data_IF_838394561232
#
_entry.id   IF_838394561232
#
_cell.length_a   1.000
_cell.length_b   1.000
_cell.length_c   1.000
_cell.angle_alpha   90.00
_cell.angle_beta   90.00
_cell.angle_gamma   90.00
#
_symmetry.space_group_name_H-M   'P 1'
#
loop_
_entity.id
_entity.type
_entity.pdbx_description
1 polymer ?
#
# COMPACT_ATOMS: atom_id res chain seq x y z
N UNK A 1 6.83 12.49 -3.13
CA UNK A 1 7.35 11.33 -3.29
C UNK A 1 5.83 10.75 -3.65
N UNK A 2 6.20 9.87 -4.72
CA UNK A 2 5.00 9.04 -5.06
C UNK A 2 4.18 8.70 -3.67
N UNK A 3 3.01 8.66 -3.83
CA UNK A 3 2.09 8.07 -2.71
C UNK A 3 0.98 6.18 -3.15
N UNK A 4 0.77 5.65 -2.07
CA UNK A 4 0.87 4.34 -2.72
C UNK A 4 -0.10 4.08 -0.77
N UNK A 5 -1.77 3.46 -1.76
CA UNK A 5 -2.39 2.43 -0.92
C UNK A 5 -2.27 1.10 -0.73
N UNK A 6 -1.54 0.81 0.50
CA UNK A 6 -1.47 -0.70 0.77
C UNK A 6 -2.77 -1.15 1.36
N UNK A 7 -3.51 -2.17 0.72
CA UNK A 7 -4.41 -3.07 1.39
C UNK A 7 -3.83 -4.82 2.03
N UNK A 8 -4.46 -5.46 2.98
CA UNK A 8 -3.62 -6.15 3.58
C UNK A 8 -5.15 -7.25 4.12
N UNK A 9 -4.81 -8.35 4.63
CA UNK A 9 -5.84 -9.10 5.68
C UNK A 9 -4.91 -10.30 5.99
N UNK A 10 -5.27 -10.55 7.06
CA UNK A 10 -4.40 -11.44 7.75
C UNK A 10 -4.56 -12.90 7.25
N UNK A 11 -3.35 -14.03 7.28
CA UNK A 11 -3.70 -15.37 7.29
C UNK A 11 -4.18 -15.76 8.61
N UNK A 12 -4.29 -17.42 8.57
CA UNK A 12 -5.19 -17.43 10.46
C UNK A 12 -3.53 -17.39 11.15
N UNK A 13 -2.31 -18.01 10.79
CA UNK A 13 -1.35 -17.81 11.43
C UNK A 13 -1.24 -16.33 12.00
N UNK A 14 -1.36 -15.19 10.95
CA UNK A 14 -1.15 -14.46 11.10
C UNK A 14 -2.32 -12.97 12.35
N UNK A 15 -3.82 -13.85 12.22
CA UNK A 15 -4.33 -13.50 13.32
C UNK A 15 -3.77 -14.09 14.84
N UNK A 16 -3.37 -14.79 14.98
CA UNK A 16 -2.45 -15.28 16.32
C UNK A 16 -1.46 -14.60 16.21
N UNK A 17 -0.81 -14.46 15.93
CA UNK A 17 0.50 -13.09 16.21
C UNK A 17 -0.45 -11.68 16.51
N UNK A 18 -2.14 -11.08 15.83
CA UNK A 18 -2.28 -10.06 16.22
C UNK A 18 -3.23 -10.10 17.59
N UNK A 19 -3.54 -11.33 17.67
CA UNK A 19 -4.28 -11.51 19.07
C UNK A 19 -3.33 -11.13 20.63
N UNK A 20 -1.85 -11.74 19.89
CA UNK A 20 -1.09 -11.63 21.15
C UNK A 20 -0.50 -10.60 21.50
N UNK A 21 0.28 -10.07 20.21
CA UNK A 21 1.22 -8.43 20.26
C UNK A 21 0.39 -6.99 20.35
N UNK A 22 -1.08 -7.21 19.85
CA UNK A 22 -1.87 -6.09 19.57
C UNK A 22 -1.95 -5.45 18.95
N UNK A 23 -3.11 -4.83 18.06
CA UNK A 23 -2.70 -3.44 16.54
C UNK A 23 -2.11 -2.69 16.60
N UNK A 24 -1.37 -2.23 17.88
CA UNK A 24 -0.33 -1.22 17.69
C UNK A 24 0.43 -1.07 17.60
N UNK A 25 1.14 -2.51 18.30
CA UNK A 25 2.35 -3.27 17.85
C UNK A 25 2.38 -3.49 16.18
N UNK A 26 1.71 -3.96 15.81
CA UNK A 26 1.63 -4.56 14.01
C UNK A 26 2.09 -2.93 13.41
N UNK A 27 1.02 -2.19 13.79
CA UNK A 27 1.38 -0.67 13.15
C UNK A 27 2.70 -0.19 13.23
N UNK A 28 3.35 -0.10 14.51
CA UNK A 28 4.84 0.44 14.85
C UNK A 28 5.71 -0.66 14.18
N UNK A 29 5.65 -2.16 14.01
CA UNK A 29 6.65 -2.33 13.06
C UNK A 29 6.34 -2.27 11.65
N UNK A 30 5.29 -2.23 10.59
CA UNK A 30 5.12 -1.93 9.52
C UNK A 30 5.36 -0.46 9.38
N UNK A 31 5.23 0.19 10.06
CA UNK A 31 5.81 1.81 10.12
C UNK A 31 7.83 1.84 10.11
N UNK A 32 7.91 1.09 10.91
CA UNK A 32 9.66 0.34 10.91
C UNK A 32 10.11 -0.16 9.59
N UNK A 33 9.62 -1.16 9.03
CA UNK A 33 9.82 -1.67 7.79
C UNK A 33 9.81 -0.38 6.48
N UNK A 34 8.67 0.50 7.19
CA UNK A 34 8.56 1.11 5.35
C UNK A 34 9.88 2.40 5.63
N UNK A 35 9.58 2.61 6.89
CA UNK A 35 10.98 3.80 7.15
C UNK A 35 12.12 3.54 6.87
N UNK A 36 12.18 2.12 7.14
CA UNK A 36 13.98 1.19 6.82
C UNK A 36 14.05 1.24 4.87
N UNK A 37 13.18 1.87 4.27
CA UNK A 37 13.35 2.23 2.46
C UNK A 37 13.16 3.81 2.36
N UNK A 38 12.79 4.16 3.26
CA UNK A 38 13.16 5.85 3.13
C UNK A 38 11.35 6.72 3.27
N UNK A 39 10.76 5.75 3.59
CA UNK A 39 8.86 5.98 3.16
C UNK A 39 8.24 6.50 4.62
N UNK A 40 7.03 7.17 4.63
CA UNK A 40 6.51 7.06 5.83
C UNK A 40 4.78 6.55 5.91
N UNK A 41 4.29 6.68 7.05
CA UNK A 41 3.00 6.04 7.22
C UNK A 41 1.94 7.45 7.34
N UNK A 42 1.60 7.96 6.71
CA UNK A 42 0.12 9.04 6.57
C UNK A 42 -0.72 8.29 7.21
N UNK A 43 -1.29 7.17 6.45
CA UNK A 43 -2.95 6.59 7.70
C UNK A 43 -2.76 5.17 7.65
N UNK A 44 -2.98 4.72 9.38
CA UNK A 44 -3.34 3.59 9.42
C UNK A 44 -4.63 3.14 9.67
N UNK A 45 -5.29 2.06 9.54
CA UNK A 45 -6.50 1.57 9.89
C UNK A 45 -6.83 0.16 9.74
N UNK A 46 -7.30 -0.46 10.86
CA UNK A 46 -8.02 -1.77 10.55
C UNK A 46 -9.46 -1.27 10.24
N UNK A 47 -9.28 -2.23 9.07
CA UNK A 47 -10.97 -1.71 8.36
C UNK A 47 -11.86 -3.49 8.72
N UNK A 48 -13.07 -3.26 9.01
CA UNK A 48 -14.05 -3.99 8.53
C UNK A 48 -14.77 -3.73 7.38
N UNK A 49 -14.86 -5.11 6.84
CA UNK A 49 -14.89 -5.70 5.08
C UNK A 49 -14.06 -6.17 4.35
N UNK A 50 -13.68 -6.19 3.02
CA UNK A 50 -12.59 -7.28 2.49
C UNK A 50 -11.17 -7.11 2.51
N UNK A 51 -10.88 -6.20 3.76
CA UNK A 51 -9.30 -5.92 3.59
C UNK A 51 -9.32 -5.73 5.00
N UNK A 52 -8.31 -6.02 6.17
CA UNK A 52 -8.65 -5.83 7.78
C UNK A 52 -7.73 -4.50 7.53
N UNK A 53 -6.64 -4.06 6.67
CA UNK A 53 -5.61 -3.02 6.73
C UNK A 53 -5.93 -2.01 5.75
N UNK A 54 -6.20 -0.79 5.82
CA UNK A 54 -5.90 -0.23 4.86
C UNK A 54 -5.01 1.27 5.74
N UNK A 55 -3.78 1.77 4.01
CA UNK A 55 -2.59 1.79 4.96
C UNK A 55 -2.68 2.85 3.96
N UNK A 56 -2.21 4.50 3.89
CA UNK A 56 -1.68 5.49 2.85
C UNK A 56 -0.28 5.59 3.51
N UNK A 57 0.74 5.45 2.36
CA UNK A 57 2.38 5.44 2.98
C UNK A 57 2.69 6.29 1.65
N UNK A 58 3.74 7.16 2.15
CA UNK A 58 4.56 8.13 1.08
C UNK A 58 5.81 6.76 1.01
N UNK A 59 6.70 6.38 -0.21
CA UNK A 59 8.14 5.90 -0.40
C UNK A 59 8.76 6.47 -1.60
N UNK A 60 9.90 6.63 -1.32
CA UNK A 60 10.96 7.26 -2.22
C UNK A 60 10.82 6.56 -4.10
N UNK A 61 10.22 5.53 -3.84
CA UNK A 61 10.20 5.38 -5.69
C UNK A 61 9.74 3.84 -5.63
N UNK A 62 9.32 3.11 -7.05
CA UNK A 62 8.53 2.17 -7.68
C UNK A 62 9.62 0.79 -6.67
N UNK A 63 10.75 0.69 -6.70
CA UNK A 63 11.75 -0.38 -6.46
C UNK A 63 11.17 -0.53 -5.19
N UNK A 64 11.18 0.92 -3.70
CA UNK A 64 10.78 0.40 -2.45
C UNK A 64 9.77 -0.10 -2.34
N UNK A 65 8.57 0.29 -3.03
CA UNK A 65 6.97 -0.34 -2.83
C UNK A 65 7.32 -1.25 -3.19
N UNK A 66 7.84 -2.12 -4.28
CA UNK A 66 8.21 -3.34 -4.65
C UNK A 66 8.44 -4.13 -3.44
N UNK A 67 9.75 -3.47 -3.01
CA UNK A 67 10.56 -4.28 -2.28
C UNK A 67 9.72 -4.92 -0.77
N UNK A 68 8.96 -3.31 0.14
CA UNK A 68 7.83 -4.02 0.93
C UNK A 68 7.00 -4.89 0.50
N UNK A 69 6.18 -4.87 -0.52
CA UNK A 69 5.22 -5.58 -0.96
C UNK A 69 5.49 -7.06 -1.30
N UNK A 70 6.63 -7.47 -1.60
CA UNK A 70 7.36 -8.51 -1.67
C UNK A 70 7.72 -9.28 0.21
N UNK A 71 8.52 -8.09 0.43
CA UNK A 71 8.91 -9.06 1.85
C UNK A 71 7.89 -8.82 2.58
N UNK A 72 6.85 -8.29 2.77
CA UNK A 72 5.62 -8.27 3.80
C UNK A 72 4.80 -9.32 3.42
N UNK A 73 4.33 -9.40 1.92
CA UNK A 73 3.29 -10.07 1.22
C UNK A 73 4.13 -11.62 1.33
N UNK A 74 5.15 -11.94 0.97
CA UNK A 74 6.12 -12.68 1.40
C UNK A 74 6.15 -13.66 2.44
N UNK A 75 5.72 -12.93 3.70
CA UNK A 75 6.15 -13.77 4.88
C UNK A 75 5.29 -14.23 5.49
N UNK A 76 3.37 -14.32 4.39
CA UNK A 76 2.75 -14.89 4.52
C UNK A 76 1.88 -14.78 5.97
N UNK A 77 2.28 -13.98 6.57
CA UNK A 77 1.34 -13.53 7.98
C UNK A 77 0.24 -12.38 7.16
N UNK A 78 0.15 -11.92 6.36
CA UNK A 78 -0.83 -11.00 5.66
C UNK A 78 -1.25 -11.42 3.89
N UNK A 79 -2.10 -11.14 3.55
CA UNK A 79 -1.76 -10.81 1.91
C UNK A 79 -1.83 -9.24 1.63
N UNK A 80 -1.07 -8.59 0.74
CA UNK A 80 -0.26 -7.69 0.43
C UNK A 80 -0.95 -7.13 -1.27
N UNK A 81 -1.23 -5.88 -1.36
CA UNK A 81 -1.58 -5.15 -2.33
C UNK A 81 -1.30 -4.04 -2.19
N UNK A 82 -0.77 -3.94 -3.19
CA UNK A 82 0.03 -2.19 -3.46
C UNK A 82 -0.61 -1.25 -4.52
N UNK A 83 -1.35 -0.15 -4.29
CA UNK A 83 -2.06 0.38 -5.50
C UNK A 83 -1.23 2.32 -5.14
N UNK A 84 -0.65 2.26 -6.57
CA UNK A 84 -0.07 3.46 -6.65
C UNK A 84 -1.38 4.52 -6.82
N UNK A 85 -1.22 5.70 -5.96
CA UNK A 85 -2.21 7.06 -5.84
C UNK A 85 -1.83 7.96 -6.25
N UNK A 86 -2.56 8.59 -7.18
CA UNK A 86 -2.56 9.98 -8.07
C UNK A 86 -3.00 11.05 -7.56
N UNK A 87 -2.26 12.14 -7.67
CA UNK A 87 -2.95 13.29 -6.78
C UNK A 87 -3.79 14.28 -7.75
N UNK A 88 -4.90 14.84 -7.46
CA UNK A 88 -5.39 15.81 -8.47
C UNK A 88 -4.79 16.37 -9.51
N UNK A 89 -3.64 17.04 -8.95
CA UNK A 89 -2.89 17.79 -9.70
C UNK A 89 -2.07 16.65 -10.89
N UNK A 90 -1.77 15.46 -10.15
CA UNK A 90 -1.22 14.26 -11.22
C UNK A 90 -2.14 14.35 -12.41
N UNK A 91 -3.63 13.89 -12.18
CA UNK A 91 -5.01 13.96 -12.81
C UNK A 91 -4.97 15.50 -14.02
N UNK A 92 -4.55 16.47 -13.39
CA UNK A 92 -4.77 18.09 -14.25
C UNK A 92 -3.98 17.88 -15.40
N UNK A 93 -2.49 17.63 -15.00
CA UNK A 93 -1.52 16.90 -15.81
C UNK A 93 -1.81 15.96 -17.04
N UNK A 94 -2.37 15.08 -16.79
CA UNK A 94 -2.72 13.89 -17.27
C UNK A 94 -3.59 14.46 -18.51
N UNK A 95 -4.96 15.16 -17.86
CA UNK A 95 -5.59 15.80 -19.08
C UNK A 95 -5.53 16.66 -19.69
N UNK A 96 -5.00 17.92 -19.38
CA UNK A 96 -3.53 18.42 -20.94
C UNK A 96 -3.06 17.48 -21.57
N UNK A 97 -2.80 16.33 -21.81
CA UNK A 97 -1.97 15.39 -22.82
C UNK A 97 -3.22 15.29 -23.64
N UNK A 98 -2.54 15.57 -24.83
CA UNK A 98 -3.34 15.16 -26.32
C UNK A 98 -2.94 13.30 -26.45
N UNK A 99 -4.13 12.67 -26.80
CA UNK A 99 -4.13 11.65 -26.58
C UNK A 99 -4.50 10.91 -28.17
N UNK A 100 -3.64 10.59 -28.93
CA UNK A 100 -4.13 9.76 -30.26
C UNK A 100 -4.70 8.45 -30.24
N UNK A 101 -6.07 8.52 -30.37
CA UNK A 101 -6.89 7.23 -30.50
C UNK A 101 -7.80 6.91 -31.55
N UNK A 102 -7.48 5.97 -32.04
CA UNK A 102 -8.09 5.43 -33.44
C UNK A 102 -9.29 4.07 -32.46
N UNK A 103 -10.48 4.52 -32.16
CA UNK A 103 -11.38 3.17 -32.17
C UNK A 103 -11.78 2.33 -32.56
N UNK A 104 -11.72 1.36 -31.97
CA UNK A 104 -12.23 -0.15 -33.03
C UNK A 104 -13.70 -0.04 -34.07
N UNK A 105 -13.31 -0.13 -35.20
CA UNK A 105 -13.64 -0.24 -36.52
C UNK A 105 -14.00 1.23 -37.47
N UNK A 106 -13.06 2.36 -36.57
CA UNK A 106 -13.18 3.57 -37.85
C UNK A 106 -11.80 3.28 -38.80
#
# INVERSE_FOLDING_TARGET
MPRYLARASYSIEGVGGLLEEGGTSRRDALSAAIASVGGTVEAFYYAFGDDDLVIIMDVPDQASAAALGLTIGGAGAISWSTTVLLTPEEIDEAVAKSVEYRPPGS
#
